data_IF_563251627399
#
_entry.id   IF_563251627399
#
_cell.length_a   1.000
_cell.length_b   1.000
_cell.length_c   1.000
_cell.angle_alpha   90.00
_cell.angle_beta   90.00
_cell.angle_gamma   90.00
#
_symmetry.space_group_name_H-M   'P 1'
#
loop_
_entity.id
_entity.type
_entity.pdbx_description
1 polymer ?
#
# COMPACT_ATOMS: atom_id res chain seq x y z
N UNK A 1 -24.38 -28.62 -23.74
CA UNK A 1 -23.51 -29.73 -24.10
C UNK A 1 -21.75 -29.27 -23.92
N UNK A 2 -21.02 -30.12 -23.96
CA UNK A 2 -19.97 -29.80 -23.64
C UNK A 2 -19.29 -29.30 -21.78
N UNK A 3 -19.96 -30.09 -21.22
CA UNK A 3 -18.93 -30.88 -20.60
C UNK A 3 -17.96 -30.60 -19.68
N UNK A 4 -17.92 -30.50 -18.03
CA UNK A 4 -16.01 -31.09 -17.75
C UNK A 4 -15.00 -31.14 -18.14
N UNK A 5 -14.60 -30.02 -18.40
CA UNK A 5 -12.88 -29.86 -18.46
C UNK A 5 -12.85 -29.64 -16.83
N UNK A 6 -12.70 -30.55 -16.31
CA UNK A 6 -12.48 -31.15 -14.68
C UNK A 6 -10.39 -31.11 -14.83
N UNK A 7 -9.95 -30.12 -14.12
CA UNK A 7 -8.53 -30.28 -13.24
C UNK A 7 -7.22 -31.13 -14.49
N UNK A 8 -7.55 -30.59 -15.90
CA UNK A 8 -6.22 -30.91 -16.57
C UNK A 8 -5.35 -29.44 -16.42
N UNK A 9 -4.73 -29.16 -14.99
CA UNK A 9 -3.23 -28.13 -15.42
C UNK A 9 -3.08 -28.37 -16.83
N UNK A 10 -3.06 -27.14 -17.89
CA UNK A 10 -2.55 -26.76 -19.16
C UNK A 10 -1.30 -26.64 -19.08
N UNK A 11 -0.81 -28.08 -19.61
CA UNK A 11 1.09 -27.65 -19.29
C UNK A 11 1.60 -27.15 -20.35
N UNK A 12 0.83 -26.50 -21.32
CA UNK A 12 1.19 -26.09 -22.79
C UNK A 12 1.03 -24.55 -22.46
N UNK A 13 1.88 -24.14 -23.06
CA UNK A 13 2.04 -22.34 -23.46
C UNK A 13 0.67 -21.72 -23.54
N UNK A 14 -0.02 -20.83 -23.26
CA UNK A 14 -1.00 -19.84 -23.74
C UNK A 14 -1.07 -19.55 -25.41
N UNK A 15 -1.96 -20.11 -26.42
CA UNK A 15 -0.98 -19.61 -28.02
C UNK A 15 -1.26 -18.31 -27.55
N UNK A 16 -0.41 -17.04 -28.97
CA UNK A 16 -0.84 -16.21 -28.93
C UNK A 16 -1.75 -15.63 -29.04
N UNK A 17 -2.86 -15.76 -29.83
CA UNK A 17 -4.54 -15.70 -30.05
C UNK A 17 -5.00 -15.90 -29.10
N UNK A 18 -4.61 -16.71 -27.81
CA UNK A 18 -5.73 -16.92 -26.42
C UNK A 18 -5.20 -15.58 -25.78
N UNK A 19 -4.06 -15.15 -25.68
CA UNK A 19 -3.32 -14.39 -25.14
C UNK A 19 -3.91 -12.50 -25.49
N UNK A 20 -4.07 -12.79 -26.54
CA UNK A 20 -4.81 -11.86 -27.34
C UNK A 20 -6.39 -11.20 -26.63
N UNK A 21 -7.12 -12.76 -26.77
CA UNK A 21 -8.19 -12.49 -26.52
C UNK A 21 -8.71 -12.64 -24.60
N UNK A 22 -7.72 -13.23 -24.20
CA UNK A 22 -8.20 -12.94 -22.81
C UNK A 22 -7.87 -11.20 -22.39
N UNK A 23 -6.68 -10.57 -23.25
CA UNK A 23 -6.75 -9.10 -23.02
C UNK A 23 -7.55 -8.28 -23.48
N UNK A 24 -8.67 -8.68 -24.97
CA UNK A 24 -9.43 -8.00 -25.17
C UNK A 24 -10.90 -8.11 -24.03
N UNK A 25 -10.60 -9.48 -23.09
CA UNK A 25 -11.74 -9.29 -22.23
C UNK A 25 -11.13 -9.27 -20.93
N UNK A 26 -10.06 -8.21 -20.80
CA UNK A 26 -9.73 -7.32 -19.50
C UNK A 26 -8.89 -7.98 -18.73
N UNK A 27 -8.36 -9.64 -19.22
CA UNK A 27 -8.33 -10.21 -17.95
C UNK A 27 -6.24 -9.69 -18.44
N UNK A 28 -5.50 -9.43 -17.59
CA UNK A 28 -4.32 -9.22 -17.51
C UNK A 28 -3.66 -9.67 -16.11
N UNK A 29 -2.49 -9.99 -16.14
CA UNK A 29 -1.55 -10.44 -14.81
C UNK A 29 -1.61 -9.40 -14.29
N UNK A 30 -1.35 -9.33 -12.60
CA UNK A 30 -1.57 -8.10 -11.78
C UNK A 30 -1.09 -8.78 -10.07
N UNK A 31 0.13 -8.30 -10.34
CA UNK A 31 0.54 -9.16 -8.46
C UNK A 31 0.35 -7.64 -7.97
N UNK A 32 -0.58 -8.29 -6.89
CA UNK A 32 -1.51 -7.48 -5.77
C UNK A 32 -0.21 -7.13 -4.62
N UNK A 33 1.44 -8.31 -4.69
CA UNK A 33 1.87 -7.84 -3.85
C UNK A 33 3.00 -7.02 -4.05
N UNK A 34 3.29 -6.94 -5.57
CA UNK A 34 4.13 -6.11 -6.40
C UNK A 34 3.47 -4.28 -5.68
N UNK A 35 2.35 -4.30 -6.18
CA UNK A 35 1.46 -2.95 -5.80
C UNK A 35 1.51 -2.75 -4.13
N UNK A 36 1.26 -3.88 -3.68
CA UNK A 36 1.08 -3.68 -1.86
C UNK A 36 2.82 -3.24 -1.12
N UNK A 37 3.90 -3.76 -1.68
CA UNK A 37 5.54 -3.27 -2.02
C UNK A 37 5.45 -2.20 -2.23
N UNK A 38 5.27 -1.96 -3.40
CA UNK A 38 5.24 -0.17 -3.87
C UNK A 38 4.83 0.75 -2.97
N UNK A 39 3.39 0.51 -2.87
CA UNK A 39 2.97 1.66 -2.23
C UNK A 39 3.63 1.35 0.08
N UNK A 40 4.25 0.55 0.38
CA UNK A 40 4.70 0.49 1.50
C UNK A 40 6.11 1.11 1.39
N UNK A 41 6.80 0.98 0.38
CA UNK A 41 8.54 1.75 0.22
C UNK A 41 8.17 2.61 -0.41
N UNK A 42 7.14 3.43 -1.31
CA UNK A 42 6.88 4.61 -1.37
C UNK A 42 6.32 5.41 -0.21
N UNK A 43 5.26 4.87 0.43
CA UNK A 43 5.40 5.59 1.74
C UNK A 43 6.23 5.53 2.69
N UNK A 44 6.65 4.44 3.49
CA UNK A 44 8.32 4.69 3.98
C UNK A 44 9.16 5.84 3.48
N UNK A 45 9.87 5.93 2.18
CA UNK A 45 10.62 6.73 1.36
C UNK A 45 9.84 8.22 1.76
N UNK A 46 8.56 8.53 1.40
CA UNK A 46 8.21 9.41 1.55
C UNK A 46 7.94 10.16 2.42
N UNK A 47 7.83 9.32 4.26
CA UNK A 47 7.99 9.60 5.35
C UNK A 47 9.42 10.28 5.86
N UNK A 48 10.20 9.12 5.24
CA UNK A 48 12.01 9.37 5.23
C UNK A 48 12.23 11.15 4.80
N UNK A 49 11.71 11.39 2.97
CA UNK A 49 12.19 12.51 2.95
C UNK A 49 11.40 13.76 3.32
N UNK A 50 10.38 13.60 3.67
CA UNK A 50 9.57 14.33 3.50
C UNK A 50 8.70 15.15 5.03
N UNK A 51 8.29 13.77 5.59
CA UNK A 51 7.96 13.93 7.20
C UNK A 51 8.97 14.93 8.20
N UNK A 52 10.16 15.52 7.78
CA UNK A 52 10.78 16.44 8.83
C UNK A 52 10.11 17.63 8.75
N UNK A 53 9.83 18.44 7.27
CA UNK A 53 9.13 19.35 6.37
C UNK A 53 7.88 19.08 7.08
N UNK A 54 7.14 17.88 6.95
CA UNK A 54 5.33 17.94 7.42
C UNK A 54 4.95 18.51 8.82
N UNK A 55 6.36 17.75 9.81
CA UNK A 55 6.57 17.87 11.18
C UNK A 55 6.80 19.30 11.25
N UNK A 56 7.09 19.81 10.90
CA UNK A 56 7.67 21.61 11.27
C UNK A 56 6.61 22.66 10.63
N UNK A 57 5.67 22.03 9.43
CA UNK A 57 4.35 22.52 8.81
C UNK A 57 3.27 22.01 10.04
N UNK A 58 3.24 21.52 10.25
CA UNK A 58 2.21 21.03 11.50
C UNK A 58 2.51 21.92 12.75
N UNK A 59 3.89 21.81 13.36
CA UNK A 59 4.32 22.36 14.39
C UNK A 59 3.82 24.52 14.57
N UNK A 60 3.98 24.74 12.79
CA UNK A 60 3.73 25.98 12.36
C UNK A 60 2.03 26.21 12.73
N UNK A 61 1.45 25.70 12.11
CA UNK A 61 0.07 25.52 12.40
C UNK A 61 -0.97 25.37 13.23
N UNK A 62 0.20 24.34 14.42
CA UNK A 62 -0.45 23.95 15.78
C UNK A 62 -0.26 25.35 16.53
N UNK A 63 1.29 25.78 16.61
CA UNK A 63 1.32 27.31 17.64
C UNK A 63 0.20 28.55 16.61
N UNK A 64 -0.33 28.48 15.48
CA UNK A 64 -0.76 30.09 14.91
C UNK A 64 -1.70 29.72 14.96
N UNK A 65 -2.70 28.35 15.67
CA UNK A 65 -3.74 27.97 15.95
C UNK A 65 -4.12 28.13 17.46
N UNK A 66 -3.00 28.18 18.15
CA UNK A 66 -2.82 28.58 19.75
C UNK A 66 -2.97 29.61 19.99
N UNK A 67 -1.69 30.73 19.42
CA UNK A 67 -1.03 31.95 19.80
C UNK A 67 -1.74 32.53 18.26
N UNK A 68 -2.74 33.12 18.65
CA UNK A 68 -3.35 34.44 17.98
C UNK A 68 -3.91 35.07 18.91
N UNK A 69 -3.90 36.50 17.88
CA UNK A 69 -4.21 37.67 18.54
C UNK A 69 -5.58 38.12 18.82
N UNK A 70 -5.78 38.44 19.95
CA UNK A 70 -7.66 38.95 20.11
C UNK A 70 -8.35 39.62 19.47
N UNK A 71 -7.88 40.25 18.33
CA UNK A 71 -8.53 40.60 17.34
C UNK A 71 -9.00 39.49 16.04
N UNK A 72 -8.44 38.70 15.73
CA UNK A 72 -8.81 37.62 15.21
C UNK A 72 -10.10 36.75 16.09
N UNK A 73 -10.36 36.70 17.12
CA UNK A 73 -11.10 36.10 17.66
C UNK A 73 -12.49 36.04 18.09
N UNK A 74 -12.60 37.42 17.68
CA UNK A 74 -13.91 38.61 17.37
C UNK A 74 -14.07 38.84 15.80
N UNK A 75 -13.12 38.68 14.88
CA UNK A 75 -13.35 39.00 13.64
C UNK A 75 -13.40 37.41 12.66
N UNK A 76 -14.79 37.22 12.24
CA UNK A 76 -14.81 35.95 11.22
C UNK A 76 -13.60 35.70 9.98
N UNK A 77 -13.73 37.21 9.68
CA UNK A 77 -12.71 37.09 8.47
C UNK A 77 -11.51 36.61 8.56
N UNK A 78 -10.51 37.26 9.70
CA UNK A 78 -9.69 36.96 10.00
C UNK A 78 -9.70 35.56 10.45
N UNK A 79 -9.97 35.22 11.32
CA UNK A 79 -9.90 33.55 11.32
C UNK A 79 -10.12 32.95 10.52
N UNK A 80 -11.12 33.08 9.39
CA UNK A 80 -10.93 32.34 7.92
C UNK A 80 -9.39 32.70 6.99
N UNK A 81 -8.83 33.61 7.08
CA UNK A 81 -7.63 33.81 6.79
C UNK A 81 -6.42 32.82 7.30
N UNK A 82 -6.55 33.15 8.72
CA UNK A 82 -5.79 31.99 9.78
C UNK A 82 -6.00 30.74 9.13
N UNK A 83 -7.58 30.25 8.95
CA UNK A 83 -7.58 29.14 8.32
C UNK A 83 -6.86 28.66 6.83
N UNK A 84 -7.22 29.59 6.49
CA UNK A 84 -6.67 29.76 4.79
C UNK A 84 -5.23 29.75 4.61
N UNK A 85 -4.40 30.23 5.54
CA UNK A 85 -2.90 30.21 5.37
C UNK A 85 -2.53 28.73 6.26
N UNK A 86 -2.94 28.22 7.09
CA UNK A 86 -2.72 26.84 7.86
C UNK A 86 -2.92 25.64 6.62
N UNK A 87 -4.10 26.06 5.90
CA UNK A 87 -4.45 24.71 4.90
C UNK A 87 -3.39 24.48 3.30
N UNK A 88 -2.84 26.13 3.15
CA UNK A 88 -1.79 26.12 2.45
C UNK A 88 -0.47 25.58 2.95
N UNK A 89 -0.25 25.59 4.15
CA UNK A 89 0.87 25.48 4.35
C UNK A 89 1.08 23.97 4.57
N UNK A 90 0.04 23.04 4.58
CA UNK A 90 0.12 21.31 4.35
C UNK A 90 -0.13 21.02 3.45
N UNK A 91 -1.12 21.28 2.52
CA UNK A 91 -1.79 20.75 1.14
C UNK A 91 -1.19 20.51 0.52
N UNK A 92 0.25 21.18 -0.27
CA UNK A 92 0.81 21.09 -1.03
C UNK A 92 1.62 20.01 -0.92
N UNK A 93 2.57 19.64 0.20
CA UNK A 93 2.95 18.65 0.65
C UNK A 93 2.30 17.05 1.18
N UNK A 94 1.41 17.40 1.61
CA UNK A 94 -0.17 16.39 1.41
C UNK A 94 -0.01 15.68 0.42
N UNK A 95 -0.81 16.79 -0.60
CA UNK A 95 -0.60 16.22 -1.97
C UNK A 95 0.40 15.65 -3.15
N UNK A 96 1.80 16.24 -2.64
CA UNK A 96 2.80 15.48 -3.36
C UNK A 96 2.79 14.22 -2.62
N UNK A 97 2.82 13.78 -1.68
CA UNK A 97 2.86 12.33 -0.85
C UNK A 97 1.82 11.96 -1.72
N UNK A 98 0.23 12.24 -1.38
CA UNK A 98 -0.75 11.42 -2.10
C UNK A 98 -0.38 10.92 -3.37
N UNK A 99 0.36 12.38 -4.75
CA UNK A 99 0.56 12.11 -5.66
C UNK A 99 1.39 10.73 -6.00
N UNK A 100 2.66 10.28 -4.93
CA UNK A 100 3.72 9.79 -5.07
C UNK A 100 2.73 8.40 -5.02
N UNK A 101 1.94 7.56 -3.58
CA UNK A 101 1.16 6.66 -3.13
C UNK A 101 0.08 6.54 -4.60
N UNK A 102 -0.39 7.64 -5.19
CA UNK A 102 -1.03 7.11 -5.94
C UNK A 102 -0.41 6.53 -7.58
N UNK A 103 0.67 7.15 -8.37
CA UNK A 103 1.59 6.84 -9.08
C UNK A 103 2.15 5.56 -8.62
N UNK A 104 2.86 4.92 -7.23
CA UNK A 104 2.96 3.83 -6.92
C UNK A 104 2.14 2.54 -6.66
N UNK A 105 0.64 3.37 -6.65
CA UNK A 105 -0.94 2.09 -6.78
C UNK A 105 -0.38 1.87 -8.41
N UNK A 106 -0.60 2.61 -8.85
CA UNK A 106 -1.06 2.77 -10.65
C UNK A 106 0.14 1.99 -11.03
N UNK A 107 2.11 1.99 -10.75
CA UNK A 107 2.67 1.47 -11.72
C UNK A 107 2.06 -0.11 -10.95
N UNK A 108 1.97 -0.17 -9.38
CA UNK A 108 1.73 -1.77 -9.07
C UNK A 108 0.92 -2.82 -9.94
N UNK A 109 -0.04 -1.71 -10.16
CA UNK A 109 -1.34 -2.48 -11.11
C UNK A 109 -1.22 -2.58 -12.67
N UNK A 110 0.00 -2.29 -13.05
CA UNK A 110 0.33 -1.67 -14.48
C UNK A 110 1.67 -2.57 -14.99
N UNK A 111 2.64 -2.59 -13.97
CA UNK A 111 3.53 -3.23 -13.58
C UNK A 111 3.86 -4.58 -14.61
N UNK A 112 2.82 -5.52 -14.20
CA UNK A 112 2.79 -6.70 -14.72
C UNK A 112 2.27 -6.52 -15.95
N UNK A 113 1.03 -6.53 -16.07
CA UNK A 113 -0.36 -6.51 -17.16
C UNK A 113 -0.06 -5.99 -18.52
N UNK A 114 0.81 -4.38 -18.11
CA UNK A 114 0.67 -3.11 -19.28
C UNK A 114 -0.91 -2.47 -18.92
N UNK A 115 -0.97 -1.97 -19.23
CA UNK A 115 -1.97 -0.89 -19.74
C UNK A 115 -2.73 -1.27 -20.96
N UNK A 116 -4.05 -1.76 -20.53
CA UNK A 116 -4.83 -2.84 -21.32
C UNK A 116 -6.07 -1.67 -20.81
N UNK A 117 -6.97 -1.00 -22.07
CA UNK A 117 -8.45 -0.31 -22.14
C UNK A 117 -9.05 -1.86 -22.13
N UNK A 118 -10.18 -1.75 -21.37
CA UNK A 118 -11.63 -2.60 -21.81
C UNK A 118 -12.99 -2.50 -21.53
N UNK A 119 -13.85 -2.29 -21.92
CA UNK A 119 -15.23 -2.36 -21.53
C UNK A 119 -15.97 -3.72 -20.98
N UNK A 120 -15.49 -4.67 -21.55
CA UNK A 120 -16.04 -5.94 -21.35
C UNK A 120 -16.32 -6.13 -19.83
N UNK A 121 -15.51 -5.84 -18.88
CA UNK A 121 -15.11 -6.18 -17.67
C UNK A 121 -16.22 -5.55 -17.14
N UNK A 122 -17.09 -3.89 -17.77
CA UNK A 122 -17.43 -3.25 -16.89
C UNK A 122 -19.18 -3.67 -16.96
N UNK A 123 -19.60 -4.75 -17.78
CA UNK A 123 -20.59 -5.54 -18.25
C UNK A 123 -21.20 -6.06 -17.18
N UNK A 124 -22.58 -6.18 -16.54
CA UNK A 124 -22.28 -7.17 -15.36
C UNK A 124 -22.67 -8.31 -15.68
N UNK A 125 -22.67 -9.74 -14.96
CA UNK A 125 -21.60 -10.69 -15.40
C UNK A 125 -23.03 -11.24 -14.41
N UNK A 126 -24.22 -12.10 -14.70
CA UNK A 126 -25.12 -13.11 -13.52
C UNK A 126 -24.36 -14.33 -12.80
N UNK A 127 -23.44 -14.37 -13.88
CA UNK A 127 -22.34 -15.47 -13.42
C UNK A 127 -21.45 -15.35 -11.87
N UNK A 128 -21.19 -14.13 -11.74
CA UNK A 128 -20.58 -13.64 -10.41
C UNK A 128 -21.41 -13.62 -9.61
N UNK A 129 -22.65 -13.55 -9.42
CA UNK A 129 -23.73 -13.64 -8.34
C UNK A 129 -23.80 -14.65 -8.07
N UNK A 130 -23.58 -16.38 -8.42
CA UNK A 130 -24.40 -17.33 -8.21
C UNK A 130 -23.35 -18.10 -6.95
N UNK A 131 -24.04 -17.76 -5.89
CA UNK A 131 -23.44 -18.03 -4.33
C UNK A 131 -22.92 -19.70 -3.92
N UNK A 132 -23.42 -20.59 -4.76
CA UNK A 132 -23.18 -21.76 -4.75
C UNK A 132 -21.24 -21.97 -5.77
N UNK A 133 -21.62 -21.79 -6.59
CA UNK A 133 -19.99 -20.99 -7.65
C UNK A 133 -19.44 -20.34 -6.35
N UNK A 134 -19.45 -19.76 -5.96
CA UNK A 134 -18.70 -18.56 -4.82
C UNK A 134 -17.90 -19.57 -3.88
N UNK A 135 -19.04 -20.24 -3.53
CA UNK A 135 -18.56 -20.93 -2.32
C UNK A 135 -17.77 -22.50 -2.38
N UNK A 136 -17.94 -22.88 -3.55
CA UNK A 136 -17.16 -24.00 -4.35
C UNK A 136 -15.62 -23.17 -4.53
N UNK A 137 -15.61 -22.36 -4.92
CA UNK A 137 -14.59 -21.23 -5.35
C UNK A 137 -13.58 -21.23 -4.01
N UNK A 138 -14.22 -20.95 -2.95
CA UNK A 138 -13.96 -20.72 -1.49
C UNK A 138 -13.12 -21.63 -0.81
N UNK A 139 -13.91 -23.03 -1.21
CA UNK A 139 -13.43 -24.33 -0.64
C UNK A 139 -12.87 -25.15 -1.67
N UNK A 140 -11.96 -24.55 -2.14
CA UNK A 140 -11.04 -24.86 -3.37
C UNK A 140 -9.38 -25.30 -2.87
N UNK A 141 -8.97 -26.16 -3.90
CA UNK A 141 -7.80 -26.53 -3.87
C UNK A 141 -6.47 -25.47 -3.65
N UNK A 142 -6.78 -24.36 -4.87
CA UNK A 142 -6.56 -22.93 -4.79
C UNK A 142 -6.62 -22.23 -3.75
N UNK A 143 -7.45 -22.10 -2.96
CA UNK A 143 -7.98 -21.59 -2.21
C UNK A 143 -6.85 -22.18 -1.13
N UNK A 144 -6.79 -23.46 -0.49
CA UNK A 144 -5.48 -24.24 0.78
C UNK A 144 -4.25 -24.02 -0.04
N UNK A 145 -3.77 -23.46 -1.46
CA UNK A 145 -2.46 -22.85 -1.79
C UNK A 145 -2.21 -21.36 -1.65
N UNK A 146 -3.67 -20.69 -1.77
CA UNK A 146 -3.63 -19.13 -1.17
C UNK A 146 -3.39 -18.72 0.12
N UNK A 147 -3.99 -19.76 1.01
CA UNK A 147 -4.01 -19.75 2.49
C UNK A 147 -2.46 -20.05 2.83
N UNK A 148 -1.92 -20.97 2.52
CA UNK A 148 -0.45 -21.34 2.58
C UNK A 148 0.48 -20.16 2.47
N UNK A 149 0.25 -19.49 1.14
CA UNK A 149 0.81 -18.82 0.70
C UNK A 149 0.76 -17.28 1.68
N UNK A 150 -0.37 -16.89 2.29
CA UNK A 150 -0.70 -15.72 3.17
C UNK A 150 -0.33 -16.41 4.27
N UNK A 151 -0.37 -17.58 5.00
CA UNK A 151 0.39 -17.81 6.01
C UNK A 151 1.94 -17.92 6.01
N UNK A 152 2.62 -17.87 4.99
CA UNK A 152 4.03 -17.34 4.64
C UNK A 152 4.59 -16.17 4.57
N UNK A 153 3.55 -15.41 4.09
CA UNK A 153 3.59 -13.96 4.05
C UNK A 153 3.49 -13.68 5.41
N UNK A 154 2.37 -13.74 6.43
CA UNK A 154 2.33 -13.37 7.80
C UNK A 154 3.84 -13.66 8.33
N UNK A 155 4.04 -15.21 8.30
CA UNK A 155 5.12 -15.75 9.20
C UNK A 155 6.42 -14.93 8.64
N UNK A 156 6.88 -14.53 7.36
CA UNK A 156 7.95 -13.54 6.91
C UNK A 156 7.98 -12.34 7.29
N UNK A 157 6.37 -11.49 7.42
CA UNK A 157 6.65 -9.96 8.27
C UNK A 157 6.69 -10.20 9.50
N UNK A 158 6.47 -11.37 10.28
CA UNK A 158 6.14 -11.18 11.65
C UNK A 158 7.24 -11.88 12.41
N UNK A 159 8.71 -12.50 11.18
CA UNK A 159 9.69 -12.92 11.76
C UNK A 159 10.64 -11.39 11.77
N UNK A 160 10.48 -10.30 10.47
CA UNK A 160 11.12 -9.49 10.39
C UNK A 160 10.58 -8.42 11.41
N UNK A 161 9.48 -8.67 11.85
CA UNK A 161 9.23 -7.40 12.55
C UNK A 161 9.14 -7.56 13.94
N UNK A 162 9.93 -8.90 14.26
CA UNK A 162 10.13 -9.47 15.54
C UNK A 162 11.60 -9.35 15.68
N UNK A 163 12.16 -9.08 14.72
CA UNK A 163 13.91 -9.25 14.56
C UNK A 163 14.01 -7.72 14.88
N UNK A 164 13.25 -6.75 13.81
CA UNK A 164 13.50 -5.40 13.60
C UNK A 164 13.12 -4.47 16.18
N UNK A 165 12.06 -5.22 16.35
CA UNK A 165 11.70 -5.50 17.71
C UNK A 165 13.12 -5.51 18.74
N UNK A 166 13.40 -6.41 18.15
CA UNK A 166 14.43 -7.25 19.17
C UNK A 166 15.99 -6.28 18.70
N UNK A 167 16.31 -6.25 17.79
CA UNK A 167 17.21 -4.96 17.75
C UNK A 167 16.77 -3.76 18.43
N UNK A 168 15.94 -3.03 17.82
CA UNK A 168 15.44 -2.09 18.69
C UNK A 168 14.98 -1.67 20.18
N UNK A 169 15.36 -2.52 20.59
CA UNK A 169 14.32 -2.75 22.33
C UNK A 169 15.44 -2.01 22.93
N UNK A 170 16.62 -1.84 23.06
CA UNK A 170 17.21 -0.80 23.87
C UNK A 170 17.26 0.34 23.47
N UNK A 171 17.34 0.71 22.32
CA UNK A 171 16.65 2.13 21.84
C UNK A 171 15.31 2.66 21.70
N UNK A 172 14.73 1.75 22.16
CA UNK A 172 13.04 1.83 22.51
C UNK A 172 13.19 2.44 24.52
N UNK A 173 13.63 1.11 24.65
CA UNK A 173 13.67 1.07 26.28
C UNK A 173 14.25 2.51 26.67
N UNK A 174 15.58 3.30 26.28
CA UNK A 174 16.10 4.38 26.31
C UNK A 174 15.02 5.93 26.01
N UNK A 175 14.34 5.49 25.39
CA UNK A 175 13.21 6.86 25.05
C UNK A 175 12.63 7.60 26.13
N UNK A 176 12.36 6.43 27.34
CA UNK A 176 11.79 7.01 28.86
C UNK A 176 12.94 7.43 29.09
N UNK A 177 14.27 7.39 28.81
CA UNK A 177 15.11 8.19 29.93
C UNK A 177 15.96 9.56 29.22
N UNK A 178 15.45 9.84 27.72
CA UNK A 178 15.49 11.14 27.36
C UNK A 178 14.66 12.48 27.36
N UNK A 179 15.22 13.63 27.01
CA UNK A 179 14.21 14.31 27.34
C UNK A 179 13.34 14.74 26.21
N UNK A 180 12.18 15.69 26.58
CA UNK A 180 11.23 15.57 25.16
C UNK A 180 11.21 15.65 23.77
N UNK A 181 12.08 16.63 23.45
CA UNK A 181 13.05 16.80 22.26
C UNK A 181 13.68 15.84 21.99
N UNK A 182 14.91 14.86 22.29
CA UNK A 182 15.74 14.45 21.34
C UNK A 182 14.65 13.35 21.39
N UNK A 183 13.87 12.68 22.46
CA UNK A 183 13.22 11.28 23.02
C UNK A 183 12.49 11.55 21.80
N UNK A 184 11.57 12.78 21.04
CA UNK A 184 10.41 12.47 19.77
C UNK A 184 10.94 12.61 18.87
N UNK A 185 12.57 13.35 18.26
CA UNK A 185 12.97 12.79 17.02
C UNK A 185 13.59 11.50 17.00
N UNK A 186 13.81 10.48 18.65
CA UNK A 186 14.36 9.30 18.37
C UNK A 186 13.78 8.15 18.23
N UNK A 187 12.14 8.77 18.80
CA UNK A 187 10.98 7.41 18.70
C UNK A 187 10.82 7.89 17.01
N UNK A 188 10.60 9.57 16.11
CA UNK A 188 10.41 9.17 15.02
C UNK A 188 11.51 8.53 13.98
N UNK A 189 12.56 8.61 14.02
CA UNK A 189 13.87 7.51 13.85
C UNK A 189 13.34 6.34 13.78
N UNK A 190 12.74 5.21 14.97
CA UNK A 190 12.82 4.08 15.36
C UNK A 190 11.57 3.40 14.34
N UNK A 191 10.56 4.72 14.52
CA UNK A 191 9.03 4.67 13.70
C UNK A 191 9.74 4.41 12.04
N UNK A 192 10.21 5.48 11.36
CA UNK A 192 10.40 4.85 9.97
C UNK A 192 11.17 3.91 9.65
N UNK A 193 12.51 3.96 10.80
CA UNK A 193 13.39 2.62 10.17
C UNK A 193 12.39 1.37 10.20
N UNK A 194 11.71 0.94 11.35
CA UNK A 194 11.05 -0.05 11.75
C UNK A 194 9.73 -0.27 10.32
N UNK A 195 9.30 0.59 9.88
CA UNK A 195 8.28 0.77 8.74
C UNK A 195 8.74 0.35 7.61
N UNK A 196 10.49 1.21 6.90
CA UNK A 196 10.75 0.47 6.10
C UNK A 196 11.62 -0.72 5.81
N UNK A 197 11.96 -1.17 7.29
CA UNK A 197 12.19 -2.32 7.00
C UNK A 197 11.18 -3.19 7.19
N UNK A 198 10.46 -3.14 7.62
CA UNK A 198 9.04 -4.04 7.59
C UNK A 198 8.46 -4.10 5.92
N UNK A 199 8.63 -3.04 5.42
CA UNK A 199 8.02 -2.86 3.94
C UNK A 199 8.98 -3.79 3.35
N UNK A 200 10.20 -3.45 3.44
CA UNK A 200 11.11 -4.36 2.58
C UNK A 200 10.97 -5.96 2.41
N UNK A 201 10.47 -6.46 3.76
CA UNK A 201 10.29 -7.90 4.13
C UNK A 201 9.39 -7.69 2.42
N UNK A 202 8.70 -6.94 1.95
CA UNK A 202 7.19 -7.30 0.54
C UNK A 202 7.81 -7.90 -0.01
N UNK A 203 9.46 -6.76 -0.36
CA UNK A 203 10.08 -7.31 -1.89
C UNK A 203 10.07 -8.48 -1.97
N UNK A 204 10.73 -9.32 -0.79
CA UNK A 204 10.93 -10.57 -0.79
C UNK A 204 9.68 -11.49 -1.37
N UNK A 205 8.58 -11.04 -0.50
CA UNK A 205 6.85 -11.65 -1.12
C UNK A 205 6.61 -11.38 -2.94
N UNK A 206 7.11 -10.06 -3.02
CA UNK A 206 6.82 -9.74 -4.58
C UNK A 206 7.86 -10.01 -5.41
N UNK A 207 9.07 -10.61 -4.76
CA UNK A 207 9.93 -11.13 -5.96
C UNK A 207 9.27 -12.42 -6.17
N UNK A 208 8.98 -13.38 -5.16
CA UNK A 208 8.23 -14.58 -5.49
C UNK A 208 6.88 -14.55 -6.08
N UNK A 209 6.05 -13.76 -5.71
CA UNK A 209 4.87 -13.70 -6.29
C UNK A 209 4.96 -13.26 -8.10
N UNK A 210 5.39 -12.16 -8.20
CA UNK A 210 6.01 -11.67 -9.87
C UNK A 210 5.83 -12.71 -10.70
N UNK A 211 7.20 -13.50 -10.39
CA UNK A 211 7.39 -14.95 -11.43
C UNK A 211 5.83 -15.83 -11.54
N UNK A 212 5.15 -16.13 -10.39
CA UNK A 212 4.39 -17.25 -10.20
C UNK A 212 3.31 -16.73 -11.41
N UNK A 213 3.09 -15.20 -11.12
CA UNK A 213 1.68 -14.57 -11.75
C UNK A 213 2.05 -14.30 -13.07
N UNK A 214 3.06 -14.42 -14.06
CA UNK A 214 3.66 -14.43 -15.15
C UNK A 214 3.20 -15.75 -15.93
N UNK A 215 3.16 -16.78 -15.19
CA UNK A 215 2.59 -17.85 -15.74
C UNK A 215 1.48 -18.76 -15.48
N UNK A 216 0.83 -18.02 -14.75
CA UNK A 216 -0.51 -17.71 -14.18
C UNK A 216 -1.58 -17.16 -15.07
#
# INVERSE_FOLDING_TARGET
MAEEENGQEKTEEATPKRLDKAREEGQIARSRELGTTLLLMTGGFALLFFGSNLAQRLQTVMRASFDFDRSAAFDSSLMLGLLGRSMTSVVDIVLLILVLLMLAGAMGSIGLGGWLFSNKPLAPKLSRMNALEGLQRMFSLKSLVELFKALAKFCLVALVASLILWQMKDALLALGQQSLRPATAHAMWILVWSALGMSAATIVIAAVDVPFQRFD
#
